data_IF_945472925154
#
_entry.id   IF_945472925154
#
_cell.length_a   1.000
_cell.length_b   1.000
_cell.length_c   1.000
_cell.angle_alpha   90.00
_cell.angle_beta   90.00
_cell.angle_gamma   90.00
#
_symmetry.space_group_name_H-M   'P 1'
#
loop_
_entity.id
_entity.type
_entity.pdbx_description
1 polymer ?
#
# COMPACT_ATOMS: atom_id res chain seq x y z
N UNK A 1 53.17 22.89 -18.45
CA UNK A 1 53.46 23.56 -16.99
C UNK A 1 52.65 22.65 -16.01
N UNK A 2 53.11 21.69 -15.18
CA UNK A 2 52.78 21.44 -13.73
C UNK A 2 52.24 21.88 -13.25
N UNK A 3 51.20 21.29 -11.74
CA UNK A 3 51.71 20.35 -10.81
C UNK A 3 50.09 19.47 -10.28
N UNK A 4 50.44 18.51 -10.69
CA UNK A 4 50.68 17.68 -9.74
C UNK A 4 50.02 17.75 -8.32
N UNK A 5 49.43 17.18 -7.23
CA UNK A 5 49.46 16.88 -5.82
C UNK A 5 49.28 15.24 -5.65
N UNK A 6 50.22 14.87 -5.35
CA UNK A 6 50.24 13.62 -4.46
C UNK A 6 49.94 13.26 -2.83
N UNK A 7 48.65 12.81 -2.53
CA UNK A 7 48.62 12.48 -1.14
C UNK A 7 48.40 10.88 -1.15
N UNK A 8 49.24 9.96 -0.83
CA UNK A 8 49.85 9.95 0.64
C UNK A 8 49.30 9.11 0.89
N UNK A 9 49.58 7.62 0.41
CA UNK A 9 48.76 6.24 1.44
C UNK A 9 50.00 5.89 2.05
N UNK A 10 49.83 6.09 3.53
CA UNK A 10 50.55 5.44 4.58
C UNK A 10 50.06 4.27 4.66
N UNK A 11 50.68 2.94 4.87
CA UNK A 11 50.64 1.40 4.96
C UNK A 11 51.27 1.56 6.29
N UNK A 12 50.46 0.96 7.77
CA UNK A 12 50.71 0.52 8.50
C UNK A 12 50.03 -0.77 9.15
N UNK A 13 51.29 -1.87 9.59
CA UNK A 13 50.82 -3.18 10.00
C UNK A 13 50.87 -3.52 11.44
N UNK A 14 50.53 -4.38 11.81
CA UNK A 14 50.83 -5.05 12.99
C UNK A 14 49.64 -4.90 14.24
N UNK A 15 49.25 -5.71 15.07
CA UNK A 15 49.25 -7.33 15.53
C UNK A 15 48.21 -7.99 15.97
N UNK A 16 48.19 -9.28 16.07
CA UNK A 16 47.09 -10.02 17.09
C UNK A 16 47.62 -9.67 18.40
N UNK A 17 46.02 -9.75 19.29
CA UNK A 17 46.03 -10.27 20.56
C UNK A 17 45.03 -11.20 20.33
N UNK A 18 45.16 -12.56 21.01
CA UNK A 18 44.61 -13.61 21.85
C UNK A 18 43.95 -12.89 22.90
N UNK A 19 42.51 -12.51 23.44
CA UNK A 19 42.08 -12.59 24.87
C UNK A 19 41.65 -13.97 25.06
N UNK A 20 42.60 -13.88 26.05
CA UNK A 20 42.85 -15.21 27.71
C UNK A 20 41.03 -15.03 27.71
N UNK A 21 40.30 -16.07 28.30
CA UNK A 21 39.28 -16.06 28.87
C UNK A 21 39.86 -16.65 30.36
N UNK A 22 39.43 -15.93 31.60
CA UNK A 22 39.40 -16.19 32.88
C UNK A 22 38.79 -17.40 32.89
N UNK A 23 38.96 -18.08 34.35
CA UNK A 23 38.83 -19.92 34.67
C UNK A 23 37.18 -19.71 35.21
N UNK A 24 35.91 -20.71 34.84
CA UNK A 24 34.94 -20.72 35.30
C UNK A 24 35.25 -21.49 36.71
N UNK A 25 34.34 -20.25 37.99
CA UNK A 25 34.09 -21.09 39.18
C UNK A 25 33.39 -21.97 39.18
N UNK A 26 33.37 -23.05 39.76
CA UNK A 26 32.17 -23.96 40.22
C UNK A 26 32.18 -23.67 41.70
N UNK A 27 30.68 -23.28 41.49
CA UNK A 27 30.20 -22.92 42.77
C UNK A 27 29.14 -24.12 43.27
N UNK A 28 29.64 -24.64 44.84
CA UNK A 28 29.36 -25.80 45.21
C UNK A 28 27.65 -25.95 45.74
N UNK A 29 26.75 -27.12 44.96
CA UNK A 29 25.59 -27.49 45.68
C UNK A 29 25.38 -27.50 47.09
N UNK A 30 24.55 -26.80 47.16
CA UNK A 30 23.84 -27.14 48.93
C UNK A 30 22.66 -27.57 48.77
N UNK A 31 23.00 -29.07 49.42
CA UNK A 31 21.70 -29.95 50.11
C UNK A 31 20.90 -29.64 50.65
N UNK A 32 19.44 -29.57 50.11
CA UNK A 32 18.20 -28.83 50.54
C UNK A 32 17.88 -30.43 51.48
N UNK A 33 17.43 -30.44 52.63
CA UNK A 33 16.81 -31.70 53.42
C UNK A 33 15.39 -31.79 52.29
N UNK A 34 15.01 -33.28 51.95
CA UNK A 34 13.78 -33.86 51.73
C UNK A 34 12.63 -34.06 52.56
N UNK A 35 11.84 -33.36 51.64
CA UNK A 35 10.30 -33.25 52.27
C UNK A 35 9.53 -34.57 52.46
N UNK A 36 8.80 -35.41 53.26
CA UNK A 36 7.85 -36.63 53.21
C UNK A 36 7.23 -36.87 52.39
N UNK A 37 6.66 -37.49 52.18
CA UNK A 37 5.54 -37.80 50.72
C UNK A 37 4.08 -37.39 51.06
N UNK A 38 3.74 -36.68 50.25
CA UNK A 38 1.95 -35.87 50.09
C UNK A 38 1.18 -36.71 49.31
N UNK A 39 -0.02 -37.19 50.68
CA UNK A 39 -0.84 -38.41 49.75
C UNK A 39 -1.53 -37.99 48.00
N UNK A 40 -1.32 -38.39 47.15
CA UNK A 40 -1.96 -38.13 46.00
C UNK A 40 -3.54 -38.14 45.84
N UNK A 41 -3.80 -36.57 45.32
CA UNK A 41 -5.54 -36.59 45.34
C UNK A 41 -5.55 -35.73 44.30
N UNK A 42 -6.28 -36.56 43.49
CA UNK A 42 -7.52 -36.60 42.59
C UNK A 42 -6.67 -35.83 41.04
N UNK A 43 -6.27 -36.40 40.32
CA UNK A 43 -5.79 -35.93 38.75
C UNK A 43 -7.47 -34.82 38.23
N UNK A 44 -7.21 -33.94 38.08
CA UNK A 44 -7.93 -32.67 37.73
C UNK A 44 -7.69 -32.87 36.07
N UNK A 45 -9.12 -33.66 35.57
CA UNK A 45 -8.82 -33.49 34.25
C UNK A 45 -9.04 -32.21 33.19
N UNK A 46 -8.02 -31.99 32.42
CA UNK A 46 -8.15 -30.54 32.33
C UNK A 46 -8.95 -30.61 31.05
N UNK A 47 -10.75 -29.91 30.94
CA UNK A 47 -11.09 -29.98 30.07
C UNK A 47 -10.87 -28.77 29.30
N UNK A 48 -10.58 -29.44 27.79
CA UNK A 48 -9.86 -28.24 26.84
C UNK A 48 -11.24 -27.90 26.20
N UNK A 49 -11.43 -26.49 26.76
CA UNK A 49 -12.74 -25.85 25.86
C UNK A 49 -12.22 -25.81 24.43
N UNK A 50 -12.86 -26.16 23.21
CA UNK A 50 -12.63 -25.54 22.17
C UNK A 50 -12.40 -24.00 21.92
N UNK A 51 -11.52 -23.64 22.11
CA UNK A 51 -11.14 -21.80 21.73
C UNK A 51 -12.07 -21.84 20.17
N UNK A 52 -13.32 -21.35 20.19
CA UNK A 52 -13.79 -21.11 18.77
C UNK A 52 -13.01 -19.79 18.06
N UNK A 53 -12.20 -20.56 16.69
CA UNK A 53 -12.34 -19.57 15.57
C UNK A 53 -12.63 -18.15 15.73
N UNK A 54 -12.19 -17.45 15.57
CA UNK A 54 -13.04 -15.83 14.87
C UNK A 54 -13.20 -16.09 13.98
N UNK A 55 -14.46 -15.60 13.34
CA UNK A 55 -15.55 -16.68 11.94
C UNK A 55 -14.42 -15.05 10.77
N UNK A 56 -13.89 -16.08 10.11
CA UNK A 56 -12.95 -15.27 8.67
C UNK A 56 -14.13 -14.32 8.12
N UNK A 57 -13.73 -13.17 7.93
CA UNK A 57 -14.71 -12.27 7.25
C UNK A 57 -15.64 -12.62 6.05
N UNK A 58 -16.71 -12.46 5.51
CA UNK A 58 -17.30 -12.47 4.91
C UNK A 58 -16.92 -11.66 3.10
N UNK A 59 -16.76 -12.29 2.10
CA UNK A 59 -16.50 -11.18 1.10
C UNK A 59 -17.65 -10.62 0.57
N UNK A 60 -17.19 -8.87 0.44
CA UNK A 60 -17.85 -8.10 -0.21
C UNK A 60 -18.67 -8.70 -1.41
N UNK A 61 -20.01 -7.91 -2.04
CA UNK A 61 -20.50 -8.47 -2.97
C UNK A 61 -19.95 -8.32 -4.20
N UNK A 62 -20.25 -8.87 -5.38
CA UNK A 62 -19.20 -8.56 -6.51
C UNK A 62 -19.31 -7.16 -6.61
N UNK A 63 -20.94 -5.92 -6.87
CA UNK A 63 -20.99 -4.88 -6.62
C UNK A 63 -21.31 -4.11 -5.24
N UNK A 64 -20.05 -3.27 -4.42
CA UNK A 64 -20.19 -2.82 -3.50
C UNK A 64 -20.07 -1.29 -3.29
N UNK A 65 -20.31 -0.55 -1.97
CA UNK A 65 -19.92 0.50 -1.80
C UNK A 65 -19.05 0.13 -0.51
N UNK A 66 -17.53 0.70 -0.71
CA UNK A 66 -16.95 0.89 1.05
C UNK A 66 -16.73 2.18 1.73
N UNK A 67 -17.58 2.73 2.40
CA UNK A 67 -17.64 4.12 3.22
C UNK A 67 -16.43 3.95 3.87
N UNK A 68 -15.52 3.05 4.61
CA UNK A 68 -14.28 2.87 5.38
C UNK A 68 -14.45 3.17 6.64
N UNK A 69 -15.77 2.70 7.37
CA UNK A 69 -16.16 2.31 8.36
C UNK A 69 -15.24 2.06 9.42
N UNK A 70 -14.31 0.85 9.04
CA UNK A 70 -13.90 -0.27 9.35
C UNK A 70 -12.51 -0.62 8.39
N UNK A 71 -11.50 -1.40 9.31
CA UNK A 71 -10.21 -1.73 8.57
C UNK A 71 -11.03 -3.21 7.50
N UNK A 72 -10.29 -3.46 6.53
CA UNK A 72 -10.91 -4.53 5.67
C UNK A 72 -9.93 -5.42 5.30
N UNK A 73 -9.84 -6.72 5.46
CA UNK A 73 -8.92 -7.94 4.73
C UNK A 73 -8.62 -7.37 3.45
N UNK A 74 -9.67 -6.67 2.74
CA UNK A 74 -9.12 -7.05 1.16
C UNK A 74 -8.84 -5.74 0.80
N UNK A 75 -8.58 -4.61 1.28
CA UNK A 75 -7.61 -3.74 1.03
C UNK A 75 -6.21 -4.35 1.12
N UNK A 76 -5.21 -4.18 -0.02
CA UNK A 76 -3.99 -4.68 0.64
C UNK A 76 -2.72 -3.15 -0.34
N UNK A 77 -2.71 -2.54 0.62
CA UNK A 77 -1.89 -1.44 0.31
C UNK A 77 -0.35 -1.82 0.60
N UNK A 78 0.59 -0.79 -0.81
CA UNK A 78 2.02 -1.12 -0.93
C UNK A 78 2.04 0.20 -1.66
N UNK A 79 3.73 0.46 -1.67
CA UNK A 79 4.67 1.40 -2.34
C UNK A 79 5.25 1.23 -3.47
N UNK A 80 5.19 2.12 -3.85
CA UNK A 80 6.43 2.75 -5.25
C UNK A 80 7.29 3.67 -4.49
N UNK A 81 8.53 4.00 -5.24
CA UNK A 81 9.11 5.22 -4.81
C UNK A 81 9.59 5.67 -3.14
N UNK A 82 9.61 6.92 -2.77
CA UNK A 82 9.60 7.33 -1.70
C UNK A 82 10.62 6.84 -0.61
N UNK A 83 10.81 7.50 0.54
CA UNK A 83 12.19 7.40 1.31
C UNK A 83 11.18 6.66 2.96
N UNK A 84 9.94 7.24 2.96
CA UNK A 84 9.17 6.94 4.16
C UNK A 84 7.94 6.33 3.72
N UNK A 85 7.50 5.51 4.71
CA UNK A 85 5.97 4.51 4.32
C UNK A 85 5.30 5.48 4.94
N UNK A 86 4.10 5.43 3.30
CA UNK A 86 2.94 6.03 3.70
C UNK A 86 2.24 5.21 4.70
N UNK A 87 1.55 6.10 5.28
CA UNK A 87 0.36 5.43 6.32
C UNK A 87 -1.26 5.52 6.14
N UNK A 88 -1.89 4.56 6.32
CA UNK A 88 -3.54 4.74 6.49
C UNK A 88 -4.50 4.36 7.44
N UNK A 89 -5.08 5.14 7.54
CA UNK A 89 -6.15 5.66 9.17
C UNK A 89 -7.34 5.46 8.75
N UNK A 90 -8.66 5.24 9.67
CA UNK A 90 -9.84 5.19 9.39
C UNK A 90 -10.38 6.09 10.24
N UNK A 91 -10.68 7.83 10.00
CA UNK A 91 -10.89 8.64 10.79
C UNK A 91 -12.06 9.28 10.28
N UNK A 92 -12.93 9.22 11.12
CA UNK A 92 -14.34 9.71 10.31
C UNK A 92 -15.08 9.40 9.56
N UNK A 93 -14.90 7.97 9.72
CA UNK A 93 -15.87 7.31 8.63
C UNK A 93 -15.33 7.43 6.64
N UNK A 94 -13.64 7.57 6.95
CA UNK A 94 -12.82 7.71 5.97
C UNK A 94 -11.99 7.03 6.03
N UNK A 95 -10.91 6.87 4.34
CA UNK A 95 -9.92 6.28 4.49
C UNK A 95 -8.75 7.36 4.14
N UNK A 96 -8.29 7.79 5.39
CA UNK A 96 -6.92 8.97 5.57
C UNK A 96 -5.81 8.14 5.11
N UNK A 97 -5.16 8.89 4.21
CA UNK A 97 -3.88 8.53 3.60
C UNK A 97 -3.10 9.54 4.07
N UNK A 98 -1.40 9.88 4.82
CA UNK A 98 -0.34 10.19 4.52
C UNK A 98 0.67 9.55 3.93
N UNK A 99 1.53 11.19 3.47
CA UNK A 99 2.32 10.46 2.55
C UNK A 99 3.56 11.50 2.86
N UNK A 100 4.44 10.92 3.86
CA UNK A 100 5.73 12.42 4.68
C UNK A 100 6.56 12.29 3.52
N UNK A 101 6.46 11.61 2.74
CA UNK A 101 8.09 12.23 1.54
C UNK A 101 7.52 12.20 -0.06
N UNK A 102 8.16 13.38 -0.57
CA UNK A 102 8.28 13.33 -2.20
C UNK A 102 8.32 11.89 -3.00
N UNK A 103 7.84 12.14 -3.98
CA UNK A 103 8.38 10.75 -5.22
C UNK A 103 7.91 10.04 -4.28
N UNK A 104 6.57 9.59 -3.68
CA UNK A 104 6.23 8.28 -3.17
C UNK A 104 4.72 8.19 -3.77
N UNK A 105 4.40 6.98 -3.99
CA UNK A 105 2.94 6.48 -4.17
C UNK A 105 2.44 5.47 -3.07
N UNK A 106 1.34 5.57 -2.90
CA UNK A 106 0.68 4.25 -2.23
C UNK A 106 -0.78 4.09 -3.21
N UNK A 107 -0.72 2.51 -3.12
CA UNK A 107 -1.44 1.48 -4.30
C UNK A 107 -1.92 0.84 -3.12
N UNK A 108 -3.79 0.89 -3.42
CA UNK A 108 -4.16 -0.39 -2.42
C UNK A 108 -5.29 -0.58 -3.54
N UNK A 109 -4.90 -2.16 -3.53
CA UNK A 109 -5.51 -3.16 -4.18
C UNK A 109 -6.45 -4.02 -3.54
N UNK A 110 -7.41 -3.69 -4.14
CA UNK A 110 -8.77 -4.24 -3.96
C UNK A 110 -8.97 -6.07 -3.92
N UNK A 111 -8.54 -7.01 -3.12
CA UNK A 111 -8.51 -8.23 -3.54
C UNK A 111 -9.80 -8.99 -3.57
N UNK A 112 -11.10 -8.74 -3.51
CA UNK A 112 -12.37 -9.88 -3.03
C UNK A 112 -12.79 -9.97 -4.34
N UNK A 113 -12.99 -9.26 -5.09
CA UNK A 113 -13.30 -10.04 -7.12
C UNK A 113 -11.94 -8.82 -7.50
N UNK A 114 -12.28 -9.45 -9.57
CA UNK A 114 -11.95 -9.37 -10.43
C UNK A 114 -12.94 -8.93 -11.23
N UNK A 115 -12.52 -7.88 -12.21
CA UNK A 115 -13.72 -7.16 -12.81
C UNK A 115 -13.19 -7.18 -14.32
N UNK A 116 -13.64 -7.42 -15.89
CA UNK A 116 -13.59 -7.05 -17.10
C UNK A 116 -14.02 -5.84 -17.42
N UNK A 117 -15.72 -5.62 -17.28
CA UNK A 117 -16.46 -4.45 -17.47
C UNK A 117 -16.69 -3.83 -15.96
N UNK A 118 -16.33 -2.66 -15.45
CA UNK A 118 -17.02 -2.06 -14.38
C UNK A 118 -17.04 -0.74 -14.28
N UNK A 119 -18.07 -0.08 -13.47
CA UNK A 119 -17.35 1.12 -12.85
C UNK A 119 -17.11 1.67 -11.60
N UNK A 120 -15.87 2.22 -11.40
CA UNK A 120 -15.11 2.64 -10.09
C UNK A 120 -15.38 3.62 -10.46
N UNK A 121 -16.17 4.73 -8.62
CA UNK A 121 -16.43 5.62 -8.78
C UNK A 121 -15.80 6.15 -7.21
N UNK A 122 -15.23 7.31 -6.76
CA UNK A 122 -14.69 7.49 -5.32
C UNK A 122 -14.97 8.92 -4.82
N UNK A 123 -15.34 9.46 -4.26
CA UNK A 123 -15.22 10.39 -3.41
C UNK A 123 -13.83 10.92 -2.61
N UNK A 124 -13.69 11.67 -3.01
CA UNK A 124 -12.08 12.14 -2.13
C UNK A 124 -11.99 13.56 -1.71
N UNK A 125 -10.89 14.12 -1.02
CA UNK A 125 -10.54 15.37 -1.00
C UNK A 125 -8.68 15.22 -0.50
N UNK A 126 -7.90 16.35 -1.14
CA UNK A 126 -7.00 16.48 -0.70
C UNK A 126 -6.20 17.84 -0.26
N UNK A 127 -5.97 18.09 0.29
CA UNK A 127 -5.53 19.53 0.97
C UNK A 127 -4.22 19.98 0.60
N UNK A 128 -3.54 19.16 0.06
CA UNK A 128 -2.07 19.91 -0.72
C UNK A 128 -1.70 19.12 -1.86
N UNK A 129 -0.27 19.95 -2.42
CA UNK A 129 0.36 19.48 -3.74
C UNK A 129 0.23 17.69 -3.97
N UNK A 130 -0.40 17.21 -4.83
CA UNK A 130 -0.42 15.55 -4.95
C UNK A 130 -1.13 15.06 -5.81
N UNK A 131 -1.50 13.90 -5.75
CA UNK A 131 -2.55 13.26 -6.92
C UNK A 131 -3.27 12.09 -5.57
N UNK A 132 -4.50 11.28 -6.30
CA UNK A 132 -5.39 10.65 -6.20
C UNK A 132 -5.98 10.17 -6.75
N UNK A 133 -6.32 8.75 -7.30
CA UNK A 133 -6.58 8.10 -8.15
C UNK A 133 -7.46 6.96 -8.15
N UNK A 134 -7.97 5.91 -9.16
CA UNK A 134 -8.90 4.75 -9.03
C UNK A 134 -7.56 3.95 -10.02
N UNK A 135 -7.76 2.38 -10.01
CA UNK A 135 -7.00 1.83 -10.32
C UNK A 135 -7.96 0.52 -10.83
N UNK A 136 -7.46 0.12 -12.22
CA UNK A 136 -8.66 -0.78 -12.78
C UNK A 136 -7.83 -1.99 -13.43
N UNK A 137 -8.11 -3.12 -13.70
CA UNK A 137 -7.72 -4.14 -14.21
C UNK A 137 -6.26 -4.38 -13.41
N UNK A 138 -6.16 -4.62 -12.81
CA UNK A 138 -4.58 -4.52 -11.96
C UNK A 138 -4.88 -6.15 -11.76
N UNK A 139 -3.60 -6.82 -12.27
CA UNK A 139 -3.05 -7.83 -12.26
C UNK A 139 -1.61 -7.69 -12.88
N UNK A 140 -0.40 -9.18 -12.97
CA UNK A 140 0.26 -9.59 -13.01
C UNK A 140 0.91 -9.49 -13.94
N UNK A 141 0.44 -8.71 -15.21
CA UNK A 141 0.99 -7.79 -16.30
C UNK A 141 0.89 -6.28 -16.32
N UNK A 142 -0.09 -6.04 -15.40
CA UNK A 142 -0.34 -4.41 -15.13
C UNK A 142 -1.53 -3.88 -14.72
N UNK A 143 -1.69 -2.66 -14.43
CA UNK A 143 -2.77 -2.09 -14.45
C UNK A 143 -3.01 -0.66 -15.08
N UNK A 144 -4.16 -0.37 -15.03
CA UNK A 144 -4.84 0.91 -15.42
C UNK A 144 -4.99 1.94 -14.32
N UNK A 145 -4.55 3.03 -14.72
CA UNK A 145 -4.53 4.22 -13.09
C UNK A 145 -4.87 5.37 -13.99
N UNK A 146 -5.51 5.85 -13.34
CA UNK A 146 -6.35 7.24 -13.66
C UNK A 146 -6.04 8.31 -12.60
N UNK A 147 -5.67 9.16 -12.77
CA UNK A 147 -4.79 10.03 -11.36
C UNK A 147 -5.48 11.90 -11.70
N UNK A 148 -5.70 11.95 -10.61
CA UNK A 148 -6.32 13.37 -11.22
C UNK A 148 -5.09 14.26 -9.64
N UNK A 149 -4.98 15.11 -9.67
CA UNK A 149 -3.85 16.28 -9.11
C UNK A 149 -4.94 17.46 -8.74
N UNK A 150 -4.10 17.49 -7.83
CA UNK A 150 -4.68 19.02 -7.17
C UNK A 150 -4.55 20.34 -7.90
N UNK A 151 -3.48 20.11 -8.72
CA UNK A 151 -3.29 21.57 -9.71
C UNK A 151 -4.66 21.74 -10.80
N UNK A 152 -5.49 20.88 -11.00
CA UNK A 152 -6.41 20.66 -12.29
C UNK A 152 -6.11 19.70 -13.32
N UNK A 153 -4.76 19.11 -13.05
CA UNK A 153 -4.19 18.11 -14.40
C UNK A 153 -4.53 16.28 -13.96
N UNK A 154 -5.24 16.24 -14.35
CA UNK A 154 -5.06 14.45 -14.86
C UNK A 154 -4.85 13.49 -15.83
N UNK A 155 -4.28 12.37 -15.78
CA UNK A 155 -3.90 11.93 -16.28
C UNK A 155 -4.39 9.79 -16.28
N UNK A 156 -3.81 9.39 -17.28
CA UNK A 156 -4.30 7.91 -17.73
C UNK A 156 -2.64 7.16 -17.56
N UNK A 157 -2.60 6.43 -16.82
CA UNK A 157 -1.53 6.22 -16.76
C UNK A 157 -1.38 4.16 -16.98
N UNK A 158 -0.79 3.75 -17.73
CA UNK A 158 -0.40 1.94 -17.94
C UNK A 158 0.80 1.40 -16.90
N UNK A 159 0.50 1.44 -15.56
CA UNK A 159 1.37 0.62 -14.68
C UNK A 159 1.70 -0.68 -15.17
N UNK A 160 2.86 -1.26 -14.58
CA UNK A 160 3.37 -2.44 -14.26
C UNK A 160 4.86 -3.00 -12.96
N UNK A 161 4.01 -3.82 -12.28
CA UNK A 161 5.20 -3.72 -11.33
C UNK A 161 6.55 -4.43 -12.37
N UNK A 162 7.60 -4.04 -11.74
CA UNK A 162 9.01 -4.84 -12.00
C UNK A 162 9.43 -5.99 -11.31
N UNK A 163 9.75 -5.18 -9.69
CA UNK A 163 9.93 -5.75 -8.48
C UNK A 163 9.38 -5.16 -7.65
N UNK A 164 9.24 -5.78 -6.19
CA UNK A 164 8.96 -4.93 -5.25
C UNK A 164 8.94 -3.54 -4.71
N UNK A 165 8.28 -2.54 -4.51
CA UNK A 165 8.45 -1.22 -4.09
C UNK A 165 9.16 -0.49 -5.62
N UNK A 166 9.28 -1.08 -7.48
CA UNK A 166 9.93 -0.47 -8.14
C UNK A 166 8.39 -0.93 -9.37
N UNK A 167 7.39 0.32 -9.77
CA UNK A 167 7.01 0.11 -10.79
C UNK A 167 7.02 1.15 -12.07
N UNK A 168 6.48 0.74 -13.38
CA UNK A 168 7.30 1.24 -14.16
C UNK A 168 5.81 1.86 -14.79
N UNK A 169 5.83 3.27 -15.37
CA UNK A 169 4.36 3.68 -15.51
C UNK A 169 4.53 4.45 -17.46
N UNK A 170 3.60 3.97 -18.22
CA UNK A 170 3.83 4.70 -19.47
C UNK A 170 2.60 5.69 -19.45
N UNK A 171 2.38 6.80 -20.16
CA UNK A 171 1.42 7.80 -19.71
C UNK A 171 0.53 7.59 -20.90
N UNK A 172 -0.44 7.43 -20.74
CA UNK A 172 -1.67 6.93 -21.94
C UNK A 172 -1.89 8.77 -22.25
N UNK A 173 -2.46 9.47 -21.61
CA UNK A 173 -2.86 10.55 -21.52
C UNK A 173 -2.13 11.48 -20.67
N UNK A 174 -2.31 12.60 -20.53
CA UNK A 174 -2.06 14.19 -19.62
C UNK A 174 -2.62 15.20 -20.07
N UNK A 175 -4.11 15.43 -19.40
CA UNK A 175 -4.57 16.59 -19.48
C UNK A 175 -4.62 17.71 -18.91
N UNK A 176 -5.46 18.75 -18.89
CA UNK A 176 -5.91 19.66 -17.51
C UNK A 176 -7.59 19.95 -17.85
N UNK A 177 -7.81 19.88 -16.55
CA UNK A 177 -9.54 19.61 -16.74
C UNK A 177 -10.10 21.26 -15.82
N UNK A 178 -10.67 22.26 -15.72
CA UNK A 178 -11.55 22.80 -14.61
C UNK A 178 -12.09 22.14 -13.71
N UNK A 179 -13.05 21.21 -14.10
CA UNK A 179 -13.92 20.39 -13.28
C UNK A 179 -13.03 20.17 -11.82
N UNK A 180 -11.74 19.60 -11.77
CA UNK A 180 -11.20 19.18 -11.08
C UNK A 180 -10.84 19.82 -9.90
N UNK A 181 -11.66 19.86 -8.76
CA UNK A 181 -10.98 20.46 -7.71
C UNK A 181 -10.79 19.46 -6.31
N UNK A 182 -10.29 20.01 -5.59
CA UNK A 182 -9.52 19.69 -4.14
C UNK A 182 -10.61 18.09 -3.38
N UNK A 183 -11.48 19.00 -3.43
CA UNK A 183 -12.86 17.66 -3.11
C UNK A 183 -13.55 17.38 -4.66
N UNK A 184 -13.35 16.08 -4.83
CA UNK A 184 -13.98 15.58 -6.28
C UNK A 184 -14.53 14.38 -5.99
N UNK A 185 -15.67 13.55 -6.50
CA UNK A 185 -15.93 12.44 -6.92
C UNK A 185 -15.41 12.15 -8.48
N UNK A 186 -14.57 11.49 -8.48
CA UNK A 186 -13.78 10.83 -9.77
C UNK A 186 -14.33 9.41 -10.27
N UNK A 187 -14.20 9.40 -11.74
CA UNK A 187 -15.04 7.77 -11.89
C UNK A 187 -13.88 7.34 -13.17
N UNK A 188 -14.08 6.14 -13.03
CA UNK A 188 -12.92 5.03 -14.14
C UNK A 188 -14.13 4.40 -14.73
N UNK A 189 -14.40 4.14 -15.68
CA UNK A 189 -15.15 3.08 -16.09
C UNK A 189 -14.44 2.38 -17.25
N UNK A 190 -14.26 1.34 -17.22
CA UNK A 190 -13.56 -0.05 -17.60
C UNK A 190 -14.68 -0.94 -18.47
N UNK A 191 -15.08 -0.36 -19.68
CA UNK A 191 -15.37 -1.37 -20.63
C UNK A 191 -14.92 -1.42 -21.75
N UNK A 192 -14.72 -2.72 -22.30
CA UNK A 192 -14.00 -3.68 -23.40
C UNK A 192 -12.75 -2.69 -23.58
N UNK A 193 -12.28 -2.70 -24.62
CA UNK A 193 -10.92 -1.68 -24.65
C UNK A 193 -10.93 -0.17 -24.58
N UNK A 194 -12.14 -0.01 -23.70
CA UNK A 194 -11.91 1.24 -23.29
C UNK A 194 -12.06 1.90 -22.13
N UNK A 195 -11.29 2.66 -21.61
CA UNK A 195 -11.36 3.61 -20.41
C UNK A 195 -11.60 5.18 -20.32
N UNK A 196 -13.15 4.93 -20.21
CA UNK A 196 -13.75 6.60 -19.67
C UNK A 196 -13.60 6.67 -19.01
N UNK A 197 -13.07 8.40 -18.57
CA UNK A 197 -12.39 8.93 -17.47
C UNK A 197 -13.62 10.25 -16.67
N UNK A 198 -13.91 10.39 -15.50
CA UNK A 198 -15.34 11.13 -15.22
C UNK A 198 -14.68 11.85 -13.73
N UNK A 199 -15.08 13.42 -13.91
CA UNK A 199 -14.43 13.77 -12.82
C UNK A 199 -15.61 15.15 -12.60
N UNK A 200 -16.56 14.82 -10.74
CA UNK A 200 -17.64 15.56 -10.47
C UNK A 200 -18.76 15.13 -11.98
N UNK A 201 -18.91 13.64 -12.38
CA UNK A 201 -20.24 13.13 -13.47
C UNK A 201 -20.18 13.64 -14.81
N UNK A 202 -19.02 14.11 -15.26
CA UNK A 202 -18.70 15.03 -15.80
C UNK A 202 -17.66 13.64 -16.96
N UNK A 203 -17.79 13.29 -18.16
CA UNK A 203 -17.06 12.61 -18.93
C UNK A 203 -15.72 13.76 -19.40
N UNK A 204 -14.34 13.22 -18.89
CA UNK A 204 -13.47 14.25 -19.63
C UNK A 204 -12.93 13.16 -21.00
N UNK A 205 -12.68 11.81 -21.06
CA UNK A 205 -11.96 11.58 -22.02
C UNK A 205 -12.31 9.87 -21.95
N UNK A 206 -12.70 9.18 -23.33
CA UNK A 206 -12.78 8.30 -23.65
C UNK A 206 -11.41 7.74 -24.30
N UNK A 207 -10.72 6.81 -23.67
CA UNK A 207 -9.76 6.51 -23.87
C UNK A 207 -9.43 4.63 -24.95
N UNK A 208 -9.11 4.56 -25.88
CA UNK A 208 -8.92 3.06 -26.30
C UNK A 208 -7.42 2.58 -25.59
N UNK A 209 -7.14 1.03 -25.30
CA UNK A 209 -6.47 0.81 -24.60
C UNK A 209 -5.84 -0.56 -25.28
N UNK A 210 -6.63 -1.06 -26.71
CA UNK A 210 -6.63 -2.46 -27.41
C UNK A 210 -4.80 -2.44 -27.10
N UNK A 211 -4.00 -1.79 -27.15
CA UNK A 211 -2.70 -2.41 -27.38
C UNK A 211 -2.31 -2.76 -26.57
N UNK A 212 -2.63 -2.69 -24.61
CA UNK A 212 -2.01 -3.06 -23.54
C UNK A 212 -2.70 -4.00 -22.94
N UNK A 213 -3.83 -5.14 -23.52
CA UNK A 213 -4.14 -6.23 -23.59
C UNK A 213 -4.31 -6.55 -22.40
N UNK A 214 -4.85 -5.97 -21.44
CA UNK A 214 -5.21 -6.03 -19.91
C UNK A 214 -6.70 -6.48 -20.17
N UNK A 215 -7.26 -7.30 -19.67
CA UNK A 215 -8.65 -7.72 -19.66
C UNK A 215 -9.69 -7.91 -18.64
N UNK A 216 -9.02 -8.07 -17.85
CA UNK A 216 -9.60 -8.19 -16.15
C UNK A 216 -8.57 -8.07 -15.66
N UNK A 217 -9.05 -7.93 -14.09
CA UNK A 217 -8.29 -7.53 -12.97
C UNK A 217 -8.65 -7.16 -12.02
N UNK A 218 -7.94 -6.92 -10.16
CA UNK A 218 -8.57 -6.49 -9.50
C UNK A 218 -8.96 -4.49 -9.75
N UNK A 219 -9.64 -4.16 -8.52
CA UNK A 219 -9.83 -2.86 -9.01
C UNK A 219 -9.55 -2.39 -7.39
N UNK A 220 -8.67 -0.28 -7.68
CA UNK A 220 -8.04 -0.32 -6.38
C UNK A 220 -7.79 1.72 -6.45
N UNK A 221 -7.31 1.72 -5.42
CA UNK A 221 -7.24 3.76 -5.20
C UNK A 221 -5.83 3.56 -5.09
N UNK A 222 -5.37 5.37 -5.81
CA UNK A 222 -4.09 5.41 -5.47
C UNK A 222 -3.58 6.75 -4.98
N UNK A 223 -2.81 6.96 -4.26
CA UNK A 223 -2.57 8.27 -3.86
C UNK A 223 -1.41 8.66 -3.80
N UNK A 224 -0.40 9.75 -4.45
CA UNK A 224 0.70 10.15 -4.23
C UNK A 224 0.94 11.38 -4.22
N UNK A 225 2.37 11.97 -3.32
CA UNK A 225 3.19 12.75 -3.45
C UNK A 225 4.13 13.19 -5.01
N UNK A 226 4.09 14.40 -5.37
CA UNK A 226 4.91 14.29 -6.33
C UNK A 226 6.15 15.36 -6.03
N UNK A 227 6.57 16.32 -5.93
CA UNK A 227 7.98 17.23 -5.59
C UNK A 227 7.63 17.77 -4.18
N UNK A 228 5.92 17.98 -3.89
CA UNK A 228 5.95 18.36 -2.31
C UNK A 228 5.42 17.10 -1.52
N UNK A 229 5.73 17.40 0.21
CA UNK A 229 5.20 16.56 1.28
C UNK A 229 5.63 17.23 2.02
N UNK A 230 4.47 17.54 3.29
CA UNK A 230 3.70 15.82 3.69
C UNK A 230 2.21 15.99 2.56
N UNK A 231 1.51 14.70 2.11
CA UNK A 231 0.51 15.03 1.19
C UNK A 231 -0.63 14.52 2.19
N UNK A 232 -1.83 14.66 2.43
CA UNK A 232 -2.88 14.29 2.96
C UNK A 232 -4.05 14.28 1.86
N UNK A 233 -4.80 12.96 1.88
CA UNK A 233 -5.77 12.68 1.07
C UNK A 233 -6.61 11.48 1.52
N UNK A 234 -8.19 11.87 1.77
CA UNK A 234 -8.94 11.21 2.64
C UNK A 234 -9.84 10.56 1.21
N UNK A 235 -10.33 9.38 1.20
CA UNK A 235 -11.26 8.67 0.54
C UNK A 235 -12.11 8.77 1.42
N UNK A 236 -13.91 9.63 1.35
CA UNK A 236 -14.82 8.97 2.15
C UNK A 236 -15.58 7.84 1.53
N UNK A 237 -15.23 7.35 0.51
CA UNK A 237 -15.71 6.09 -0.44
C UNK A 237 -15.54 5.50 -1.24
N UNK A 238 -15.72 4.58 -1.97
CA UNK A 238 -14.91 4.30 -3.36
C UNK A 238 -16.48 2.88 -3.35
N UNK A 239 -17.34 3.27 -4.43
CA UNK A 239 -17.86 2.44 -5.12
C UNK A 239 -17.63 1.77 -6.48
N UNK A 240 -18.35 0.62 -6.41
CA UNK A 240 -17.99 -0.03 -7.89
C UNK A 240 -19.98 -0.74 -8.32
N UNK A 241 -19.60 -0.49 -9.47
CA UNK A 241 -20.66 -1.07 -9.87
C UNK A 241 -20.74 -1.77 -11.41
N UNK A 242 -21.72 -1.95 -12.26
CA UNK A 242 -21.90 -2.06 -13.49
C UNK A 242 -21.29 -0.93 -14.53
#
# INVERSE_FOLDING_TARGET
MKKIILIGFSILITACNLGTQPPTAESIATQTPQPTPTVVSATETLVFTPTSLPPTPEPPPYYFTDEFTSDSTYWKFSQTGGLSLPTTSFVNDMLQINISSADTWLIGIHTANTYKDVFIKAKTNITSTGAFGLICRYNENGWYEFNVYSDGTYNLLYGKQLTEGVAKYIPLSTEFSGHVAPSSEIGLQCQDDFLLLYVNNNLLRRIDVTNYGLGEGNIGITASSVTESPVEINFEWVQVSE
#
